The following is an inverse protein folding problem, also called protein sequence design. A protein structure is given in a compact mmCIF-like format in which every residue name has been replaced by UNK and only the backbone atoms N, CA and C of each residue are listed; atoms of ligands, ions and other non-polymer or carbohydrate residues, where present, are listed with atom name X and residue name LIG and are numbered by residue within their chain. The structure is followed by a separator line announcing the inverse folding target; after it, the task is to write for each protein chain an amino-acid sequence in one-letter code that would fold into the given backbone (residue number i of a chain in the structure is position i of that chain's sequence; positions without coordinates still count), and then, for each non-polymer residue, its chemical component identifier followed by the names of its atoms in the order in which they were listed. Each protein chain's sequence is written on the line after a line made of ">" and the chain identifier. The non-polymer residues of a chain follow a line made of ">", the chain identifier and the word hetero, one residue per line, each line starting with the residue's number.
data_IF_399097828694
#
_entry.id   IF_399097828694
#
_cell.length_a   1.000
_cell.length_b   1.000
_cell.length_c   1.000
_cell.angle_alpha   90.00
_cell.angle_beta   90.00
_cell.angle_gamma   90.00
#
_symmetry.space_group_name_H-M   'P 1'
#
loop_
_entity.id
_entity.type
_entity.pdbx_description
1 polymer ?
#
# COMPACT_ATOMS: atom_id res chain seq x y z
N UNK A 1 -6.36 -5.71 -15.01
CA UNK A 1 -6.45 -4.74 -13.58
C UNK A 1 -7.74 -4.12 -13.51
N UNK A 2 -7.61 -3.69 -11.98
CA UNK A 2 -8.75 -3.46 -11.64
C UNK A 2 -8.51 -1.83 -10.83
N UNK A 3 -9.59 -1.13 -10.51
CA UNK A 3 -9.50 0.35 -10.27
C UNK A 3 -10.11 -0.16 -9.00
N UNK A 4 -9.23 0.51 -7.73
CA UNK A 4 -9.60 0.73 -6.14
C UNK A 4 -9.34 2.19 -5.81
N UNK A 5 -9.89 2.62 -4.33
CA UNK A 5 -8.96 3.51 -3.92
C UNK A 5 -9.17 3.03 -2.15
N UNK A 6 -8.20 4.38 -1.73
CA UNK A 6 -8.41 4.08 -0.34
C UNK A 6 -9.53 4.56 0.32
N UNK A 7 -10.23 4.26 1.04
CA UNK A 7 -11.13 4.82 2.45
C UNK A 7 -10.85 5.56 3.06
N UNK A 8 -11.14 6.92 2.55
CA UNK A 8 -10.57 7.83 3.72
C UNK A 8 -10.70 8.92 3.55
N UNK A 9 -11.60 9.33 4.78
CA UNK A 9 -11.55 9.55 6.07
C UNK A 9 -12.88 8.52 6.54
N UNK A 10 -13.71 8.38 5.97
CA UNK A 10 -15.01 7.88 6.24
C UNK A 10 -15.34 6.43 6.74
N UNK A 11 -15.78 5.96 7.24
CA UNK A 11 -16.18 4.29 7.38
C UNK A 11 -16.30 3.73 6.23
N UNK A 12 -15.67 2.35 5.85
CA UNK A 12 -15.88 1.56 4.67
C UNK A 12 -17.61 1.75 4.12
N UNK A 13 -18.06 1.16 5.25
CA UNK A 13 -19.85 1.33 5.19
C UNK A 13 -20.07 2.24 4.21
N UNK A 14 -19.78 3.74 4.29
CA UNK A 14 -20.41 5.16 4.12
C UNK A 14 -19.88 5.04 2.32
N UNK A 15 -18.40 4.47 1.81
CA UNK A 15 -18.59 4.28 0.62
C UNK A 15 -18.57 3.10 -0.12
N UNK A 16 -19.20 2.37 0.29
CA UNK A 16 -19.60 1.11 -0.73
C UNK A 16 -20.97 1.56 -2.19
N UNK A 17 -21.54 2.68 -1.73
CA UNK A 17 -22.90 3.23 -2.59
C UNK A 17 -21.46 3.80 -3.76
N UNK A 18 -20.69 4.76 -3.03
CA UNK A 18 -19.37 5.32 -3.97
C UNK A 18 -19.03 4.73 -4.68
N UNK A 19 -18.61 3.26 -4.35
CA UNK A 19 -17.72 2.45 -5.25
C UNK A 19 -18.76 2.04 -6.44
N UNK A 20 -19.62 1.80 -6.02
CA UNK A 20 -20.75 0.97 -7.38
C UNK A 20 -20.98 2.57 -8.06
N UNK A 21 -21.54 3.55 -7.65
CA UNK A 21 -21.91 4.61 -8.22
C UNK A 21 -20.28 5.07 -9.64
N UNK A 22 -19.35 4.99 -9.08
CA UNK A 22 -18.10 5.63 -9.80
C UNK A 22 -17.27 4.35 -10.38
N UNK A 23 -17.72 3.15 -10.27
CA UNK A 23 -17.22 1.98 -10.69
C UNK A 23 -15.84 1.40 -10.51
N UNK A 24 -15.51 1.93 -9.33
CA UNK A 24 -14.56 1.36 -8.46
C UNK A 24 -14.90 -0.18 -8.09
N UNK A 25 -13.84 -1.22 -8.43
CA UNK A 25 -13.98 -2.87 -7.83
C UNK A 25 -13.72 -3.10 -6.71
N UNK A 26 -12.76 -2.25 -6.49
CA UNK A 26 -12.00 -2.74 -5.08
C UNK A 26 -11.88 -1.48 -4.01
N UNK A 27 -11.96 -1.16 -2.69
CA UNK A 27 -11.45 -0.50 -1.56
C UNK A 27 -10.75 -1.44 -0.56
N UNK A 28 -9.71 -0.49 -0.53
CA UNK A 28 -8.47 -0.24 0.60
C UNK A 28 -8.96 0.37 1.85
N UNK A 29 -9.44 -0.45 3.03
CA UNK A 29 -9.80 0.33 4.44
C UNK A 29 -8.37 0.79 5.06
N UNK A 30 -8.37 1.97 5.20
CA UNK A 30 -7.07 2.65 5.99
C UNK A 30 -7.72 2.65 7.66
N UNK A 31 -6.83 2.20 8.30
CA UNK A 31 -6.86 2.02 9.70
C UNK A 31 -6.60 2.91 10.76
N UNK A 32 -5.63 4.52 9.65
CA UNK A 32 -5.59 5.33 10.66
C UNK A 32 -6.79 6.50 10.88
N UNK A 33 -8.28 6.42 10.61
CA UNK A 33 -9.05 7.17 11.26
C UNK A 33 -9.30 6.67 12.22
N UNK A 34 -10.32 6.93 13.61
CA UNK A 34 -10.62 6.89 14.54
C UNK A 34 -11.71 5.66 13.89
N UNK A 35 -12.36 6.48 13.50
CA UNK A 35 -13.85 5.41 13.20
C UNK A 35 -13.24 4.38 12.15
N UNK A 36 -12.14 3.91 12.13
CA UNK A 36 -11.99 2.79 11.15
C UNK A 36 -10.61 1.58 12.22
N UNK A 37 -9.95 2.29 13.55
CA UNK A 37 -9.38 1.61 14.28
C UNK A 37 -9.62 -0.21 14.22
N UNK A 38 -8.87 -0.60 14.26
CA UNK A 38 -8.98 -2.09 14.49
C UNK A 38 -10.24 -2.75 15.54
N UNK A 39 -9.48 -2.10 16.29
CA UNK A 39 -10.87 -2.18 17.59
C UNK A 39 -12.68 -1.99 17.07
N UNK A 40 -12.77 -1.75 16.56
CA UNK A 40 -14.10 -1.20 15.65
C UNK A 40 -14.22 -2.47 14.92
N UNK A 41 -13.39 -3.30 14.10
CA UNK A 41 -13.77 -4.60 13.88
C UNK A 41 -14.38 -6.06 14.77
N UNK A 42 -15.41 -5.66 15.43
CA UNK A 42 -15.76 -6.80 16.22
C UNK A 42 -16.56 -7.57 14.96
N UNK A 43 -16.79 -8.77 15.24
CA UNK A 43 -17.20 -10.00 14.77
C UNK A 43 -18.70 -9.79 13.80
N UNK A 44 -19.69 -9.20 14.60
CA UNK A 44 -20.70 -8.14 13.50
C UNK A 44 -20.81 -7.78 12.78
N UNK A 45 -20.04 -6.82 12.86
CA UNK A 45 -19.48 -5.48 12.11
C UNK A 45 -18.72 -6.44 10.44
N UNK A 46 -17.61 -6.90 10.97
CA UNK A 46 -17.24 -7.97 9.69
C UNK A 46 -17.90 -9.15 8.92
N UNK A 47 -18.92 -10.01 9.71
CA UNK A 47 -19.80 -10.19 8.56
C UNK A 47 -20.46 -9.61 7.83
N UNK A 48 -21.54 -8.61 8.56
CA UNK A 48 -21.86 -7.46 7.55
C UNK A 48 -21.05 -6.94 6.36
N UNK A 49 -19.94 -6.12 6.29
CA UNK A 49 -19.05 -6.01 5.83
C UNK A 49 -18.79 -6.66 4.65
N UNK A 50 -18.34 -7.95 4.91
CA UNK A 50 -18.19 -9.43 4.19
C UNK A 50 -19.27 -9.26 3.15
N UNK A 51 -20.56 -9.67 3.90
CA UNK A 51 -21.98 -9.94 3.08
C UNK A 51 -22.49 -8.85 1.94
N UNK A 52 -21.39 -7.48 2.65
CA UNK A 52 -22.02 -6.69 1.53
C UNK A 52 -21.37 -5.94 0.52
N UNK A 53 -20.10 -6.46 0.78
CA UNK A 53 -18.70 -6.67 -0.32
C UNK A 53 -18.99 -7.64 -1.34
N UNK A 54 -19.44 -9.05 -0.60
CA UNK A 54 -19.81 -10.02 -1.57
C UNK A 54 -21.07 -9.55 -2.48
N UNK A 55 -22.11 -8.81 -1.58
CA UNK A 55 -23.39 -8.51 -2.67
C UNK A 55 -23.27 -7.30 -3.58
N UNK A 56 -21.94 -6.57 -3.41
CA UNK A 56 -21.97 -5.90 -4.61
C UNK A 56 -20.84 -6.24 -4.95
N UNK A 57 -19.99 -7.20 -5.42
CA UNK A 57 -19.01 -7.67 -6.24
C UNK A 57 -17.85 -6.59 -5.70
N UNK A 58 -17.47 -6.46 -4.96
CA UNK A 58 -16.24 -5.91 -4.18
C UNK A 58 -15.47 -6.26 -3.72
N UNK A 59 -14.24 -6.06 -4.08
CA UNK A 59 -12.98 -6.41 -3.20
C UNK A 59 -12.51 -5.51 -2.42
N UNK A 60 -11.76 -6.34 -1.26
CA UNK A 60 -11.10 -5.32 -0.01
C UNK A 60 -9.51 -5.73 0.03
N UNK A 61 -9.36 -4.71 1.07
CA UNK A 61 -8.20 -4.85 1.48
C UNK A 61 -7.91 -4.17 2.47
N UNK A 62 -6.74 -4.21 3.55
CA UNK A 62 -6.42 -3.37 4.45
C UNK A 62 -5.16 -2.41 4.20
N UNK A 63 -5.50 -1.13 4.74
CA UNK A 63 -4.08 -0.07 4.75
C UNK A 63 -3.50 -0.24 6.64
N UNK A 64 -2.67 -0.53 6.95
CA UNK A 64 -2.54 -0.68 8.24
C UNK A 64 -2.30 1.12 8.72
N UNK A 65 -2.40 1.09 10.44
CA UNK A 65 -2.05 2.65 10.43
C UNK A 65 -0.71 3.53 10.04
N UNK A 66 -0.44 4.10 9.62
CA UNK A 66 1.12 5.06 8.97
C UNK A 66 1.86 4.93 10.78
N UNK A 67 1.46 5.37 11.73
CA UNK A 67 2.38 5.52 12.67
C UNK A 67 3.09 4.06 12.93
N UNK A 68 2.64 2.62 12.48
CA UNK A 68 2.91 1.52 13.11
C UNK A 68 4.15 1.32 12.94
N UNK A 69 5.34 0.78 13.35
CA UNK A 69 6.58 0.94 13.07
C UNK A 69 7.27 -0.45 13.29
N UNK A 70 6.91 -0.77 12.25
CA UNK A 70 7.31 -2.52 12.53
C UNK A 70 9.12 -2.74 12.28
N UNK A 71 9.97 -1.81 12.40
CA UNK A 71 11.12 -1.35 12.51
C UNK A 71 11.75 -0.89 13.66
N UNK A 72 10.77 -0.66 14.64
CA UNK A 72 11.03 0.12 15.92
C UNK A 72 12.36 -0.89 16.46
N UNK A 73 13.32 0.04 17.57
CA UNK A 73 14.26 0.23 18.57
C UNK A 73 14.04 -0.55 19.09
N UNK A 74 13.07 -0.26 19.70
CA UNK A 74 12.24 -0.76 21.76
C UNK A 74 12.00 -1.97 21.22
N UNK A 75 12.14 -3.24 21.71
CA UNK A 75 11.70 -3.95 21.49
C UNK A 75 10.08 -4.34 21.48
N UNK A 76 9.70 -3.85 23.02
CA UNK A 76 8.58 -3.83 23.18
C UNK A 76 7.33 -3.18 22.73
N UNK A 77 7.96 -2.18 22.06
CA UNK A 77 7.03 -1.18 21.17
C UNK A 77 7.08 -1.90 19.47
N UNK A 78 8.22 -2.81 19.20
CA UNK A 78 7.98 -3.67 18.34
C UNK A 78 7.10 -4.53 18.10
N UNK A 79 7.20 -5.22 19.43
CA UNK A 79 6.67 -6.20 19.43
C UNK A 79 4.91 -5.58 19.53
N UNK A 80 4.52 -5.15 20.02
CA UNK A 80 3.16 -4.05 20.26
C UNK A 80 3.26 -4.23 18.75
N UNK A 81 3.34 -3.79 17.83
CA UNK A 81 3.13 -3.13 15.80
C UNK A 81 3.21 -4.49 15.45
N UNK A 82 3.99 -5.95 16.15
CA UNK A 82 3.92 -6.74 15.26
C UNK A 82 2.73 -7.85 15.60
N UNK A 83 2.27 -7.34 17.07
CA UNK A 83 0.83 -8.12 17.60
C UNK A 83 -0.21 -7.45 17.07
N UNK A 84 -0.26 -6.24 16.73
CA UNK A 84 -1.32 -5.29 15.84
C UNK A 84 -1.32 -5.99 14.26
N UNK A 85 -0.60 -5.87 13.95
CA UNK A 85 -0.45 -6.56 12.23
C UNK A 85 -0.92 -8.00 12.15
N UNK A 86 -0.58 -8.83 13.22
CA UNK A 86 -1.40 -10.45 13.85
C UNK A 86 -2.66 -10.22 13.67
N UNK A 87 -2.74 -9.27 14.57
CA UNK A 87 -4.67 -9.61 14.82
C UNK A 87 -5.27 -8.69 13.67
N UNK A 88 -4.72 -7.59 12.92
CA UNK A 88 -5.39 -7.09 11.54
C UNK A 88 -5.36 -8.39 10.20
N UNK A 89 -4.04 -9.35 10.22
CA UNK A 89 -4.53 -10.44 9.30
C UNK A 89 -5.12 -11.18 9.65
N UNK A 90 -5.42 -11.42 10.90
CA UNK A 90 -7.21 -12.47 11.25
C UNK A 90 -8.47 -11.53 11.15
N UNK A 91 -8.37 -10.78 11.39
CA UNK A 91 -9.58 -9.89 10.96
C UNK A 91 -10.10 -9.66 9.18
N UNK A 92 -8.70 -9.31 8.42
CA UNK A 92 -8.46 -9.57 7.02
C UNK A 92 -8.93 -11.08 6.60
N UNK A 93 -8.53 -11.54 6.92
CA UNK A 93 -9.09 -13.68 6.79
C UNK A 93 -10.48 -13.28 6.74
N UNK A 94 -11.21 -13.12 8.18
CA UNK A 94 -12.59 -13.15 8.22
C UNK A 94 -13.37 -12.13 7.48
N UNK A 95 -12.74 -10.93 6.86
CA UNK A 95 -13.61 -10.10 6.28
C UNK A 95 -13.57 -10.49 4.96
N UNK A 96 -12.46 -11.76 4.48
CA UNK A 96 -12.03 -11.93 3.08
C UNK A 96 -11.70 -11.25 2.06
N UNK A 97 -10.72 -10.26 2.52
CA UNK A 97 -9.86 -9.11 1.99
C UNK A 97 -8.58 -10.10 1.86
N UNK A 98 -8.31 -9.22 0.85
CA UNK A 98 -7.58 -9.90 -0.39
C UNK A 98 -5.82 -9.84 0.20
N UNK A 99 -5.57 -8.75 0.65
CA UNK A 99 -4.20 -8.58 1.40
C UNK A 99 -4.21 -7.33 2.75
N UNK A 100 -2.82 -7.06 3.03
CA UNK A 100 -2.53 -6.30 4.47
C UNK A 100 -1.50 -5.46 3.67
N UNK A 101 -1.88 -4.13 3.22
CA UNK A 101 -0.72 -2.85 3.29
C UNK A 101 -0.04 -2.90 4.23
N UNK A 102 0.99 -2.50 4.57
CA UNK A 102 1.99 -2.22 5.55
C UNK A 102 3.00 -1.54 5.25
N UNK A 103 3.52 -0.39 5.92
CA UNK A 103 4.67 0.24 5.68
C UNK A 103 5.71 -0.39 6.51
N UNK A 104 7.00 -0.55 5.92
CA UNK A 104 7.83 -1.30 6.64
C UNK A 104 8.46 -0.84 7.95
N UNK A 105 8.11 0.45 8.23
CA UNK A 105 8.72 1.24 9.15
C UNK A 105 9.64 2.22 9.16
N UNK A 106 10.86 2.63 10.11
CA UNK A 106 11.72 3.44 10.36
C UNK A 106 12.63 3.34 11.70
N UNK A 107 13.41 3.61 11.18
CA UNK A 107 14.49 4.26 12.22
C UNK A 107 14.54 5.63 12.79
N UNK A 108 14.60 5.49 14.13
CA UNK A 108 15.26 7.29 14.23
C UNK A 108 16.94 7.38 14.80
N UNK A 109 16.85 8.63 14.12
CA UNK A 109 18.55 8.90 14.38
C UNK A 109 18.58 9.99 12.89
N UNK A 110 19.67 10.08 12.59
CA UNK A 110 20.54 11.16 11.24
C UNK A 110 20.39 10.07 10.78
N UNK A 111 20.03 9.95 9.34
CA UNK A 111 20.51 9.17 8.17
C UNK A 111 21.81 9.22 7.56
N UNK A 112 22.66 10.29 8.32
CA UNK A 112 24.44 10.09 7.95
C UNK A 112 24.97 8.71 8.97
N UNK A 113 23.94 8.14 9.91
CA UNK A 113 24.40 7.01 10.83
C UNK A 113 23.98 5.94 10.38
N UNK A 114 24.79 5.02 9.47
CA UNK A 114 24.49 3.48 8.79
C UNK A 114 24.33 3.18 9.30
N UNK A 115 24.67 2.51 10.88
CA UNK A 115 23.92 1.81 12.13
C UNK A 115 22.67 1.85 12.12
N UNK A 116 22.07 3.37 11.67
CA UNK A 116 20.70 3.37 12.35
C UNK A 116 19.80 2.88 11.00
N UNK A 117 19.94 3.29 9.82
CA UNK A 117 19.17 2.02 9.02
C UNK A 117 19.33 0.87 8.67
N UNK A 118 20.62 -0.16 8.83
CA UNK A 118 20.84 -1.02 9.05
C UNK A 118 20.13 -1.86 10.32
N UNK A 119 19.95 -1.18 11.60
CA UNK A 119 19.56 -1.99 13.05
C UNK A 119 18.04 -1.98 12.35
N UNK A 120 17.31 -0.86 11.71
CA UNK A 120 15.76 -0.42 11.23
C UNK A 120 15.62 -1.46 10.36
N UNK A 121 16.25 -1.89 9.40
CA UNK A 121 16.05 -3.34 8.33
C UNK A 121 16.29 -4.79 9.17
N UNK A 122 17.02 -4.42 9.85
CA UNK A 122 17.23 -6.09 10.81
C UNK A 122 15.86 -6.57 11.54
N UNK A 123 15.51 -5.17 11.71
CA UNK A 123 14.45 -5.01 12.81
C UNK A 123 12.87 -5.44 12.31
N UNK A 124 13.05 -4.68 11.03
CA UNK A 124 12.13 -5.43 10.26
C UNK A 124 11.90 -6.78 9.87
N UNK A 125 13.17 -7.17 8.91
CA UNK A 125 13.41 -8.46 9.03
C UNK A 125 12.88 -9.45 9.83
N UNK A 126 13.55 -9.07 11.05
CA UNK A 126 12.81 -10.31 12.34
C UNK A 126 11.39 -9.85 12.86
N UNK A 127 10.44 -9.26 12.08
CA UNK A 127 9.15 -8.42 12.03
C UNK A 127 8.52 -9.28 11.07
N UNK A 128 9.05 -9.42 9.86
CA UNK A 128 8.73 -10.39 9.10
C UNK A 128 8.73 -11.73 9.36
N UNK A 129 10.07 -12.18 9.99
CA UNK A 129 10.03 -13.80 10.09
C UNK A 129 8.84 -14.29 11.09
N UNK A 130 8.35 -13.13 11.76
CA UNK A 130 7.15 -13.59 12.84
C UNK A 130 5.78 -13.33 11.81
N UNK A 131 5.55 -12.70 10.89
CA UNK A 131 4.18 -12.58 10.34
C UNK A 131 4.05 -13.23 9.13
N UNK A 132 5.23 -13.19 8.68
CA UNK A 132 4.85 -14.28 7.23
C UNK A 132 4.27 -15.57 7.81
N UNK A 133 4.85 -16.21 8.35
CA UNK A 133 3.82 -17.83 8.72
C UNK A 133 2.67 -17.47 9.09
N UNK A 134 2.18 -16.62 9.87
CA UNK A 134 0.69 -16.36 9.95
C UNK A 134 -0.34 -15.73 8.65
N UNK A 135 1.02 -15.34 7.94
CA UNK A 135 -0.05 -14.40 6.70
C UNK A 135 0.07 -15.43 5.70
N UNK A 136 0.77 -16.65 5.59
CA UNK A 136 0.91 -18.23 4.57
C UNK A 136 -0.52 -18.84 5.10
N UNK A 137 -0.30 -19.21 6.65
CA UNK A 137 -1.59 -19.96 7.21
C UNK A 137 -2.83 -19.34 7.10
N UNK A 138 -3.13 -17.71 7.09
CA UNK A 138 -4.39 -17.04 6.77
C UNK A 138 -4.49 -17.09 5.59
N UNK A 139 -4.01 -17.58 4.60
CA UNK A 139 -3.89 -16.95 3.08
C UNK A 139 -4.19 -15.42 2.82
N UNK A 140 -3.70 -15.03 3.65
CA UNK A 140 -3.94 -12.91 3.27
C UNK A 140 -2.53 -12.81 3.58
N UNK A 141 -1.67 -12.42 2.57
CA UNK A 141 -0.56 -11.68 1.92
C UNK A 141 -0.50 -10.44 2.55
N UNK A 142 0.75 -10.35 3.59
CA UNK A 142 1.48 -9.11 3.87
C UNK A 142 1.85 -8.29 2.44
N UNK A 143 1.49 -6.83 2.37
CA UNK A 143 2.33 -6.14 0.94
C UNK A 143 3.08 -5.11 1.92
N UNK A 144 3.92 -4.94 1.26
CA UNK A 144 5.08 -4.26 2.00
C UNK A 144 4.70 -2.84 0.71
N UNK A 145 5.06 -1.49 1.23
CA UNK A 145 4.82 -0.41 0.95
C UNK A 145 5.85 0.06 0.43
N UNK A 146 6.68 0.97 -0.85
CA UNK A 146 7.56 1.51 -0.74
C UNK A 146 7.54 2.91 0.07
N UNK A 147 8.77 3.39 0.53
CA UNK A 147 8.14 4.81 0.74
C UNK A 147 9.15 5.87 0.36
N UNK A 148 8.47 7.30 0.20
CA UNK A 148 9.67 8.55 -0.12
C UNK A 148 10.54 8.56 0.35
N UNK A 149 11.81 9.28 0.14
CA UNK A 149 13.23 9.50 1.16
C UNK A 149 12.27 11.02 1.16
N UNK A 150 13.66 10.66 2.78
CA UNK A 150 13.41 11.73 3.51
C UNK A 150 14.29 13.05 3.30
N UNK A 151 14.61 14.34 3.61
CA UNK A 151 15.90 14.87 3.70
C UNK A 151 16.56 14.64 4.60
N UNK A 152 18.24 14.53 4.25
CA UNK A 152 19.42 14.32 4.89
C UNK A 152 19.90 14.52 6.03
N UNK A 153 18.86 15.92 6.36
CA UNK A 153 18.94 16.62 8.07
C UNK A 153 17.61 15.98 8.97
N UNK A 154 16.71 14.83 8.29
CA UNK A 154 15.87 14.44 9.25
C UNK A 154 16.23 13.57 10.18
N UNK A 155 15.35 13.74 11.17
CA UNK A 155 15.36 12.41 12.38
C UNK A 155 15.05 11.14 11.88
N UNK A 156 14.48 10.68 11.13
CA UNK A 156 13.72 9.55 10.74
C UNK A 156 14.29 8.82 9.05
N UNK A 157 14.65 7.87 9.54
CA UNK A 157 15.12 6.85 8.22
C UNK A 157 14.12 6.12 8.10
N UNK A 158 13.08 6.45 6.99
CA UNK A 158 12.85 5.65 6.31
C UNK A 158 13.24 4.69 5.60
N UNK A 159 12.36 3.21 5.59
CA UNK A 159 12.86 2.04 5.08
C UNK A 159 12.13 1.91 3.71
N UNK A 160 12.86 0.89 2.72
CA UNK A 160 12.35 0.32 1.47
C UNK A 160 11.95 2.04 0.52
N UNK A 161 12.94 3.33 0.86
CA UNK A 161 13.15 4.14 0.28
C UNK A 161 14.10 4.35 -1.45
N UNK A 162 14.40 3.07 -1.65
CA UNK A 162 15.02 2.79 -3.05
C UNK A 162 14.72 1.48 -3.68
N UNK A 163 14.62 1.12 -4.82
CA UNK A 163 14.30 0.12 -5.43
C UNK A 163 15.66 -0.91 -5.22
N UNK A 164 16.85 -0.51 -5.60
CA UNK A 164 17.61 -1.16 -5.06
C UNK A 164 17.51 -2.37 -2.90
N UNK A 165 16.73 -1.43 -2.14
CA UNK A 165 16.65 -2.03 -0.62
C UNK A 165 15.76 -3.17 -0.96
N UNK A 166 14.40 -2.36 -1.74
CA UNK A 166 13.78 -3.21 -1.73
C UNK A 166 13.34 -4.56 -2.57
N UNK A 167 14.18 -4.54 -3.38
CA UNK A 167 14.80 -5.98 -4.31
C UNK A 167 15.79 -6.36 -3.36
N UNK A 168 16.59 -6.19 -2.74
CA UNK A 168 17.59 -6.77 -1.37
C UNK A 168 17.14 -7.49 -0.47
N UNK A 169 15.98 -6.68 -0.30
CA UNK A 169 14.90 -7.24 1.08
C UNK A 169 13.87 -8.50 0.04
N UNK A 170 13.59 -8.58 -1.14
CA UNK A 170 12.27 -9.37 -1.81
C UNK A 170 13.19 -10.87 -1.97
N UNK A 171 14.68 -10.30 -2.29
CA UNK A 171 15.57 -11.57 -2.49
C UNK A 171 15.84 -12.63 -1.56
N UNK A 172 15.55 -12.10 -0.19
CA UNK A 172 15.72 -12.41 1.59
C UNK A 172 15.03 -13.50 1.80
N UNK A 173 14.09 -13.11 1.54
CA UNK A 173 11.85 -13.60 1.86
C UNK A 173 11.55 -13.75 0.35
N UNK A 174 11.74 -15.29 0.43
CA UNK A 174 11.22 -16.21 -0.54
C UNK A 174 9.55 -16.44 -0.42
N UNK A 175 9.21 -16.59 0.41
CA UNK A 175 7.87 -16.52 1.28
C UNK A 175 6.69 -15.85 0.21
N UNK A 176 5.89 -16.71 -0.68
CA UNK A 176 4.17 -16.28 -1.38
C UNK A 176 3.84 -15.16 -0.82
N UNK A 177 3.78 -14.99 0.63
CA UNK A 177 3.06 -14.25 1.06
C UNK A 177 3.28 -12.69 1.43
N UNK A 178 5.08 -12.66 1.48
CA UNK A 178 5.45 -11.28 1.00
C UNK A 178 5.00 -10.84 -0.55
N UNK A 179 4.32 -9.88 -0.24
CA UNK A 179 3.52 -9.23 -1.60
C UNK A 179 3.76 -7.63 -1.31
N UNK A 180 3.93 -6.60 -2.51
CA UNK A 180 4.63 -5.22 -2.55
C UNK A 180 3.03 -4.75 -3.05
N UNK A 181 3.08 -3.50 -2.56
CA UNK A 181 2.50 -2.17 -3.11
C UNK A 181 2.98 -0.85 -3.16
N UNK A 182 3.38 -0.88 -4.71
CA UNK A 182 3.91 -0.16 -5.03
C UNK A 182 3.22 1.49 -5.35
N UNK A 183 3.83 2.22 -4.66
CA UNK A 183 3.74 3.69 -4.20
C UNK A 183 4.12 4.51 -5.60
N UNK A 184 3.41 5.07 -7.04
CA UNK A 184 3.84 5.33 -7.67
C UNK A 184 4.18 6.45 -7.38
N UNK A 185 3.51 7.50 -6.48
CA UNK A 185 4.51 8.68 -5.99
C UNK A 185 5.50 8.63 -5.24
N UNK A 186 5.73 7.94 -4.30
CA UNK A 186 6.75 7.24 -3.28
C UNK A 186 7.85 7.23 -4.36
N UNK A 187 7.47 6.35 -5.18
CA UNK A 187 8.60 6.11 -6.39
C UNK A 187 9.18 7.23 -7.24
N UNK A 188 8.10 7.89 -7.67
CA UNK A 188 8.72 9.03 -8.07
C UNK A 188 9.72 10.09 -7.77
N UNK A 189 9.44 10.18 -6.45
CA UNK A 189 10.11 10.93 -5.45
C UNK A 189 11.65 10.20 -5.00
N UNK A 190 11.90 8.98 -5.48
CA UNK A 190 12.71 8.23 -5.22
C UNK A 190 13.64 8.27 -6.96
N UNK A 191 13.81 6.48 -7.25
CA UNK A 191 14.33 6.10 -8.37
C UNK A 191 13.58 6.09 -9.31
N UNK A 192 12.66 6.51 -9.12
CA UNK A 192 11.20 6.64 -10.40
C UNK A 192 10.53 4.92 -10.16
N UNK A 193 9.19 5.20 -11.13
CA UNK A 193 8.42 3.89 -11.07
C UNK A 193 9.17 2.48 -11.54
N UNK A 194 9.52 2.90 -12.92
CA UNK A 194 9.96 1.63 -13.79
C UNK A 194 11.56 1.03 -13.01
N UNK A 195 11.85 2.00 -12.26
CA UNK A 195 13.26 0.96 -10.93
C UNK A 195 12.23 0.17 -9.86
N UNK A 196 11.25 0.56 -9.12
CA UNK A 196 10.69 -0.31 -8.66
C UNK A 196 9.75 -1.26 -9.20
N UNK A 197 9.27 -1.06 -9.92
CA UNK A 197 8.90 -2.10 -11.24
C UNK A 197 9.36 -3.46 -11.21
N UNK A 198 10.71 -3.15 -11.69
CA UNK A 198 11.68 -4.07 -12.07
C UNK A 198 11.90 -5.18 -11.15
N UNK A 199 12.37 -4.61 -10.08
CA UNK A 199 12.39 -5.60 -8.95
C UNK A 199 11.13 -6.37 -8.17
N UNK A 200 9.96 -5.71 -8.26
CA UNK A 200 8.90 -6.25 -7.62
C UNK A 200 7.49 -6.20 -8.56
N UNK A 201 7.86 -6.64 -9.87
CA UNK A 201 6.49 -6.82 -10.51
C UNK A 201 5.84 -7.97 -10.30
N UNK A 202 6.85 -9.04 -10.44
CA UNK A 202 6.23 -10.62 -9.95
C UNK A 202 5.86 -11.02 -8.29
N UNK A 203 5.61 -9.95 -7.39
CA UNK A 203 4.72 -9.64 -6.19
C UNK A 203 4.38 -8.37 -6.06
N UNK A 204 4.22 -7.49 -7.21
CA UNK A 204 3.09 -6.32 -6.88
C UNK A 204 1.92 -6.73 -7.11
N UNK A 205 1.00 -6.49 -6.06
CA UNK A 205 -0.71 -6.84 -6.07
C UNK A 205 -1.62 -5.88 -6.06
N UNK A 206 -0.84 -4.34 -5.94
CA UNK A 206 -1.13 -3.12 -6.23
C UNK A 206 -0.50 -2.22 -6.03
N UNK A 207 -1.41 -1.07 -6.74
CA UNK A 207 -0.29 -0.04 -6.82
C UNK A 207 -1.17 1.32 -6.13
N UNK A 208 -0.82 2.00 -5.42
CA UNK A 208 -1.07 3.73 -4.61
C UNK A 208 -1.10 4.46 -5.89
N UNK A 209 -1.63 5.40 -6.25
CA UNK A 209 -1.72 6.30 -7.07
C UNK A 209 -1.95 7.82 -6.89
N UNK A 210 -1.32 8.93 -6.89
CA UNK A 210 -1.32 10.03 -6.42
C UNK A 210 -0.45 11.10 -7.64
N UNK A 211 -0.54 12.15 -7.74
CA UNK A 211 0.53 12.95 -8.45
C UNK A 211 1.08 13.86 -7.73
N UNK A 212 2.26 14.26 -8.10
CA UNK A 212 3.05 15.05 -7.26
C UNK A 212 4.68 16.20 -8.47
N UNK A 213 5.03 16.29 -7.70
CA UNK A 213 6.13 17.33 -8.28
C UNK A 213 7.36 16.54 -8.83
N UNK A 214 7.83 15.48 -8.10
CA UNK A 214 8.88 14.19 -8.70
C UNK A 214 9.87 14.65 -7.27
N UNK A 215 9.65 15.62 -6.47
CA UNK A 215 10.52 16.02 -5.50
C UNK A 215 10.02 16.08 -4.24
N UNK A 216 8.49 16.15 -4.04
CA UNK A 216 7.76 15.94 -3.08
C UNK A 216 6.28 15.24 -2.59
N UNK A 217 6.05 14.51 -1.41
CA UNK A 217 5.16 13.55 -1.56
C UNK A 217 4.00 14.67 -1.05
N UNK A 218 3.08 14.70 -2.25
CA UNK A 218 1.87 16.05 -2.06
C UNK A 218 0.64 15.27 -2.75
N UNK A 219 0.13 14.02 -2.76
CA UNK A 219 -1.10 13.58 -3.16
C UNK A 219 -1.94 14.55 -4.36
N UNK A 220 -1.36 14.98 -5.06
CA UNK A 220 -2.42 15.93 -6.32
C UNK A 220 -3.15 14.48 -6.90
N UNK A 221 -3.79 15.48 -7.67
CA UNK A 221 -4.78 14.39 -8.78
C UNK A 221 -4.26 13.78 -9.89
N UNK A 222 -4.17 12.85 -9.88
CA UNK A 222 -3.24 12.10 -10.98
C UNK A 222 -3.59 13.01 -12.56
N UNK A 223 -2.33 13.20 -13.27
CA UNK A 223 -2.82 14.63 -14.52
C UNK A 223 -2.26 16.32 -13.78
N UNK A 224 -2.50 16.24 -12.89
CA UNK A 224 -2.20 17.62 -12.59
C UNK A 224 -0.99 17.70 -12.05
N UNK A 225 0.11 17.34 -11.67
CA UNK A 225 1.35 17.29 -11.21
C UNK A 225 2.42 17.11 -12.35
N UNK A 226 3.70 16.24 -12.19
CA UNK A 226 4.24 16.17 -13.26
C UNK A 226 4.86 14.66 -13.62
N UNK A 227 4.01 13.73 -12.84
CA UNK A 227 4.39 11.81 -13.32
C UNK A 227 3.79 11.81 -14.61
N UNK A 228 4.39 11.04 -15.12
CA UNK A 228 4.66 10.40 -16.32
C UNK A 228 3.47 9.51 -16.40
N UNK A 229 1.69 9.45 -16.47
CA UNK A 229 1.09 8.71 -16.61
C UNK A 229 0.80 7.83 -17.31
N UNK A 230 1.56 8.25 -18.96
CA UNK A 230 1.45 6.93 -20.13
C UNK A 230 2.52 6.47 -19.94
N UNK A 231 3.81 6.77 -18.87
CA UNK A 231 5.00 5.82 -19.51
C UNK A 231 4.52 4.73 -17.68
N UNK A 232 4.03 4.70 -16.81
CA UNK A 232 3.45 4.19 -15.55
C UNK A 232 2.48 3.44 -16.26
N UNK A 233 1.41 3.66 -16.76
CA UNK A 233 0.56 2.72 -17.23
C UNK A 233 0.91 1.80 -18.21
N UNK A 234 1.90 2.60 -19.44
CA UNK A 234 2.38 2.05 -20.24
C UNK A 234 3.08 0.36 -20.12
N UNK A 235 3.64 0.73 -19.05
CA UNK A 235 4.81 -0.03 -18.17
C UNK A 235 3.90 -1.08 -17.19
N UNK A 236 3.18 -1.60 -16.83
CA UNK A 236 1.74 -2.06 -16.15
C UNK A 236 1.31 -2.77 -17.51
N UNK A 237 0.68 -2.43 -18.71
CA UNK A 237 0.26 -3.04 -19.51
C UNK A 237 1.37 -4.56 -19.89
N UNK A 238 2.34 -3.40 -20.29
CA UNK A 238 3.93 -4.61 -21.10
C UNK A 238 4.16 -5.79 -20.47
N UNK A 239 4.03 -5.00 -18.69
CA UNK A 239 4.22 -6.36 -17.92
C UNK A 239 3.30 -7.15 -17.49
N UNK A 240 2.23 -7.50 -18.02
CA UNK A 240 0.99 -7.58 -18.12
C UNK A 240 0.36 -7.92 -16.42
N UNK A 241 -0.08 -6.20 -15.70
CA UNK A 241 -0.11 -6.31 -14.68
C UNK A 241 -1.67 -6.30 -14.13
N UNK A 242 -2.03 -7.44 -13.67
CA UNK A 242 -3.80 -7.88 -13.14
C UNK A 242 -4.56 -7.19 -12.01
N UNK A 243 -3.12 -6.58 -11.42
CA UNK A 243 -3.66 -6.13 -9.66
C UNK A 243 -4.48 -5.00 -9.75
N UNK A 244 -4.52 -4.14 -8.08
CA UNK A 244 -5.35 -3.01 -8.34
C UNK A 244 -4.38 -2.02 -8.60
N UNK A 245 -5.12 -0.85 -8.94
CA UNK A 245 -4.67 0.52 -8.87
C UNK A 245 -5.67 0.90 -8.29
N UNK A 246 -5.17 1.81 -7.10
CA UNK A 246 -5.90 2.41 -5.81
C UNK A 246 -5.51 3.45 -5.73
N UNK A 247 -6.66 4.68 -5.78
CA UNK A 247 -6.31 5.88 -6.12
C UNK A 247 -6.23 6.30 -4.66
N UNK A 248 -4.96 7.19 -4.36
CA UNK A 248 -5.07 7.24 -2.70
C UNK A 248 -5.09 8.99 -2.54
N UNK A 249 -6.28 9.36 -2.75
CA UNK A 249 -6.50 10.82 -2.03
C UNK A 249 -7.28 10.66 -1.08
N UNK A 250 -8.00 12.40 -0.46
CA UNK A 250 -8.47 12.34 0.85
C UNK A 250 -9.82 12.65 0.16
N UNK A 251 -9.88 13.29 -0.93
CA UNK A 251 -11.61 13.83 -0.76
C UNK A 251 -12.14 12.85 -2.73
N UNK A 252 -13.24 12.59 -2.07
CA UNK A 252 -14.23 12.09 -2.89
C UNK A 252 -14.44 12.25 -4.72
N UNK A 253 -14.26 13.63 -4.48
CA UNK A 253 -14.39 14.34 -6.15
C UNK A 253 -13.05 14.06 -6.69
N UNK A 254 -11.95 14.12 -5.54
CA UNK A 254 -10.66 13.50 -6.14
C UNK A 254 -10.15 12.54 -6.64
N UNK A 255 -10.30 11.24 -6.27
CA UNK A 255 -11.10 9.85 -6.54
C UNK A 255 -11.58 9.80 -7.92
N UNK A 256 -12.50 10.52 -7.69
CA UNK A 256 -13.54 10.18 -9.09
C UNK A 256 -12.97 11.09 -10.42
N UNK A 257 -11.95 12.07 -10.12
CA UNK A 257 -11.21 13.02 -11.06
C UNK A 257 -10.20 12.03 -11.76
N UNK A 258 -9.52 11.62 -10.43
CA UNK A 258 -7.99 10.48 -10.96
C UNK A 258 -8.12 9.50 -11.32
N UNK A 259 -9.34 8.93 -10.76
CA UNK A 259 -9.98 7.10 -11.96
C UNK A 259 -9.87 7.81 -13.27
N UNK A 260 -11.25 8.86 -13.77
CA UNK A 260 -11.32 9.57 -14.89
C UNK A 260 -10.50 9.60 -15.74
N UNK A 261 -9.29 10.17 -15.57
CA UNK A 261 -7.95 10.78 -15.62
C UNK A 261 -7.10 9.16 -16.35
N UNK A 262 -7.17 8.52 -15.22
CA UNK A 262 -6.41 7.46 -15.33
C UNK A 262 -6.86 6.43 -16.31
N UNK A 263 -8.17 5.71 -16.26
CA UNK A 263 -8.78 5.27 -17.33
C UNK A 263 -8.74 5.86 -18.74
N UNK A 264 -9.12 7.11 -18.90
CA UNK A 264 -8.69 7.63 -20.06
C UNK A 264 -7.19 7.27 -20.84
N UNK A 265 -6.20 7.55 -20.31
CA UNK A 265 -4.93 7.57 -20.56
C UNK A 265 -4.98 5.52 -20.78
N UNK A 266 -5.57 4.89 -20.38
CA UNK A 266 -5.49 3.50 -20.14
C UNK A 266 -6.19 3.31 -21.61
N UNK A 267 -7.57 3.84 -21.35
CA UNK A 267 -8.08 3.72 -23.29
C UNK A 267 -7.22 4.16 -24.13
N UNK A 268 -6.30 5.28 -24.31
CA UNK A 268 -5.89 5.33 -25.43
C UNK A 268 -4.55 4.37 -25.75
N UNK A 269 -4.24 3.89 -24.69
CA UNK A 269 -2.94 2.62 -24.42
C UNK A 269 -3.21 1.38 -25.05
N UNK A 270 -4.92 1.26 -25.06
CA UNK A 270 -5.44 0.23 -25.20
C UNK A 270 -5.26 0.35 -26.98
N UNK A 271 -5.36 1.31 -27.59
CA UNK A 271 -6.05 1.52 -29.09
C UNK A 271 -5.08 1.67 -30.28
N UNK A 272 -3.91 1.90 -29.22
CA UNK A 272 -2.21 2.05 -29.56
C UNK A 272 -1.40 0.42 -30.03
N UNK A 273 -2.46 -0.37 -29.40
CA UNK A 273 -1.73 -1.63 -29.17
C UNK A 273 -2.45 -2.76 -30.12
#
# INVERSE_FOLDING_TARGET
>A
MRWGFVAFPKPPEDYLNFAVEHGFSHMEIDLFAPQQWLSRFHSTRIRNLRRQFEELELTSSFHAPYPLNLADFIPEVRAAAVKYVERLLQVACELGAKWVTVHPGYGLGIPTLEWVRAKAMDNLKRSLDRLLPLAERLQVPLALENINPVPKDSEIVFLLDSAEELGRLLSEFPSPALKVCIDVGHAEVSDGFPAFWSVAQNRCVALHVHDNDTHSDLHLVPGTGSINWQSVLSTLRDGGFDGVVNVELFSDEHKVAAKRHLEKVWAELRREA
#
